data_IF_742032867017
#
_entry.id   IF_742032867017
#
_cell.length_a   1.000
_cell.length_b   1.000
_cell.length_c   1.000
_cell.angle_alpha   90.00
_cell.angle_beta   90.00
_cell.angle_gamma   90.00
#
_symmetry.space_group_name_H-M   'P 1'
#
loop_
_entity.id
_entity.type
_entity.pdbx_description
1 polymer ?
#
# COMPACT_ATOMS: atom_id res chain seq x y z
N UNK A 1 -14.31 2.46 19.13
CA UNK A 1 -13.17 3.02 19.13
C UNK A 1 -12.29 2.58 17.89
N UNK A 2 -11.36 3.50 16.90
CA UNK A 2 -11.50 2.72 15.96
C UNK A 2 -9.83 2.53 16.65
N UNK A 3 -9.40 1.45 16.31
CA UNK A 3 -7.86 0.75 17.13
C UNK A 3 -6.90 1.32 16.14
N UNK A 4 -6.11 2.15 17.27
CA UNK A 4 -4.46 2.59 16.59
C UNK A 4 -4.15 1.83 15.74
N UNK A 5 -4.11 0.76 15.74
CA UNK A 5 -3.25 -0.26 14.94
C UNK A 5 -3.99 -0.40 13.51
N UNK A 6 -5.01 0.18 13.36
CA UNK A 6 -5.55 0.37 11.81
C UNK A 6 -5.66 1.78 11.28
N UNK A 7 -4.82 2.72 11.67
CA UNK A 7 -4.64 4.07 11.01
C UNK A 7 -3.59 3.76 10.43
N UNK A 8 -3.74 4.79 9.07
CA UNK A 8 -2.65 5.10 7.88
C UNK A 8 -1.70 4.89 8.07
N UNK A 9 -1.27 5.77 9.45
CA UNK A 9 -0.23 6.24 9.91
C UNK A 9 0.77 5.06 10.53
N UNK A 10 0.42 4.04 10.95
CA UNK A 10 0.37 3.30 11.76
C UNK A 10 0.66 2.18 10.57
N UNK A 11 -0.20 1.78 9.61
CA UNK A 11 0.28 1.02 8.54
C UNK A 11 0.92 1.38 8.14
N UNK A 12 1.59 2.68 7.36
CA UNK A 12 2.67 3.37 6.86
C UNK A 12 4.08 2.88 7.45
N UNK A 13 3.86 3.29 8.88
CA UNK A 13 5.18 3.28 9.41
C UNK A 13 5.38 1.84 9.93
N UNK A 14 4.44 1.13 10.26
CA UNK A 14 5.01 -0.46 10.58
C UNK A 14 6.31 -1.32 9.75
N UNK A 15 7.26 -1.77 9.97
CA UNK A 15 8.18 -2.82 9.24
C UNK A 15 7.57 -3.40 8.53
N UNK A 16 6.48 -3.84 8.28
CA UNK A 16 6.09 -5.06 7.17
C UNK A 16 6.04 -4.54 5.92
N UNK A 17 6.65 -5.46 5.03
CA UNK A 17 7.36 -5.29 3.55
C UNK A 17 5.35 -5.13 2.80
N UNK A 18 5.52 -3.79 2.08
CA UNK A 18 4.39 -3.16 1.69
C UNK A 18 4.50 -2.60 0.26
N UNK A 19 3.99 -2.58 -0.45
CA UNK A 19 3.92 -1.72 -1.69
C UNK A 19 3.10 -0.82 -1.45
N UNK A 20 3.02 0.42 -1.86
CA UNK A 20 2.00 1.65 -2.16
C UNK A 20 1.79 1.72 -3.19
N UNK A 21 0.42 2.03 -3.40
CA UNK A 21 -0.04 2.66 -4.99
C UNK A 21 -1.17 4.02 -4.39
N UNK A 22 -1.05 5.00 -5.04
CA UNK A 22 -1.26 6.31 -4.27
C UNK A 22 -1.78 7.44 -5.68
N UNK A 23 -2.14 7.57 -5.55
CA UNK A 23 -3.43 8.88 -6.88
C UNK A 23 -2.32 10.10 -6.82
N UNK A 24 -1.95 10.88 -5.41
CA UNK A 24 -0.90 11.53 -5.38
C UNK A 24 0.21 11.42 -4.49
N UNK A 25 1.11 12.21 -4.28
CA UNK A 25 2.24 12.37 -3.68
C UNK A 25 1.50 12.34 -2.01
N UNK A 26 2.09 11.08 -0.86
CA UNK A 26 1.39 10.89 0.06
C UNK A 26 2.28 11.76 1.66
N UNK A 27 1.19 13.08 1.43
CA UNK A 27 1.79 14.17 2.72
C UNK A 27 0.42 14.04 3.76
N UNK A 28 -0.11 13.26 4.66
CA UNK A 28 -0.74 13.03 5.74
C UNK A 28 -0.45 14.02 6.73
N UNK A 29 0.14 14.74 6.76
CA UNK A 29 0.30 16.27 7.49
C UNK A 29 -0.46 17.26 7.00
N UNK A 30 -0.94 17.24 6.03
CA UNK A 30 -1.65 18.31 4.84
C UNK A 30 -2.87 17.75 4.48
N UNK A 31 -4.36 18.49 4.18
CA UNK A 31 -5.18 18.35 3.64
C UNK A 31 -5.80 17.77 2.47
N UNK A 32 -4.88 16.98 1.99
CA UNK A 32 -4.06 16.88 0.36
C UNK A 32 -5.33 15.59 0.03
N UNK A 33 -6.42 15.73 -1.16
CA UNK A 33 -6.74 14.47 -1.52
C UNK A 33 -6.00 13.08 -2.02
N UNK A 34 -6.40 11.99 -1.59
CA UNK A 34 -5.37 11.05 -2.12
C UNK A 34 -6.62 9.57 -1.86
N UNK A 35 -5.94 9.00 -2.84
CA UNK A 35 -6.71 7.25 -2.96
C UNK A 35 -5.15 6.88 -2.92
N UNK A 36 -4.87 5.38 -1.53
CA UNK A 36 -3.57 4.55 -1.65
C UNK A 36 -4.02 3.38 -1.15
N UNK A 37 -4.06 3.02 -1.66
CA UNK A 37 -3.82 1.73 -2.10
C UNK A 37 -2.55 0.96 -1.31
N UNK A 38 -2.79 -0.17 -0.92
CA UNK A 38 -1.58 -1.08 0.08
C UNK A 38 -1.06 -2.04 0.26
N UNK A 39 -0.48 -2.43 -0.82
CA UNK A 39 -0.21 -4.20 -1.35
C UNK A 39 0.45 -4.69 -0.24
N UNK A 40 0.18 -5.72 1.01
CA UNK A 40 1.29 -6.38 2.01
C UNK A 40 1.89 -7.74 1.20
N UNK A 41 2.48 -8.04 1.19
CA UNK A 41 3.84 -8.62 0.65
C UNK A 41 4.36 -10.31 1.94
N UNK A 42 4.37 -10.98 1.10
CA UNK A 42 4.31 -12.06 1.95
C UNK A 42 5.85 -12.32 2.36
N UNK A 43 5.97 -12.16 3.57
CA UNK A 43 8.04 -12.69 3.59
C UNK A 43 7.75 -14.23 3.29
N UNK A 44 7.74 -14.81 2.57
CA UNK A 44 8.53 -16.40 2.46
C UNK A 44 9.98 -16.82 3.46
N UNK A 45 10.22 -17.15 4.62
CA UNK A 45 10.97 -17.29 5.52
C UNK A 45 12.28 -18.77 4.37
N UNK A 46 12.62 -18.59 3.03
CA UNK A 46 13.41 -19.34 2.18
C UNK A 46 14.23 -18.81 1.52
N UNK A 47 14.65 -17.05 1.11
CA UNK A 47 15.57 -16.55 0.80
C UNK A 47 16.49 -16.51 1.58
N UNK A 48 17.56 -17.50 2.14
CA UNK A 48 18.82 -17.41 2.20
C UNK A 48 19.59 -18.38 1.92
N UNK A 49 20.15 -17.92 0.65
CA UNK A 49 20.93 -18.79 0.02
C UNK A 49 20.64 -20.50 -0.31
N UNK A 50 21.03 -20.19 -2.19
CA UNK A 50 20.60 -20.88 -2.91
C UNK A 50 20.55 -20.49 -4.94
N UNK A 51 21.01 -20.81 -4.95
CA UNK A 51 21.17 -20.69 -6.32
C UNK A 51 20.21 -21.81 -7.17
N UNK A 52 18.91 -21.30 -7.23
CA UNK A 52 17.87 -21.85 -8.09
C UNK A 52 17.22 -20.47 -7.97
N UNK A 53 17.21 -20.55 -9.60
CA UNK A 53 16.50 -19.53 -10.61
C UNK A 53 15.13 -19.94 -10.24
N UNK A 54 14.10 -18.95 -9.34
CA UNK A 54 13.14 -18.52 -9.48
C UNK A 54 12.59 -17.25 -9.28
N UNK A 55 12.02 -16.55 -10.69
CA UNK A 55 11.74 -15.26 -10.11
C UNK A 55 11.19 -15.52 -8.84
N UNK A 56 11.79 -14.19 -8.01
CA UNK A 56 10.65 -14.17 -6.48
C UNK A 56 9.25 -13.26 -6.80
N UNK A 57 8.41 -14.39 -6.83
CA UNK A 57 7.14 -14.11 -6.95
C UNK A 57 6.49 -13.42 -5.80
N UNK A 58 6.55 -11.59 -5.70
CA UNK A 58 5.67 -11.19 -4.96
C UNK A 58 4.24 -11.47 -4.49
N UNK A 59 3.87 -12.54 -3.92
CA UNK A 59 3.04 -13.09 -3.05
C UNK A 59 2.27 -11.68 -2.62
N UNK A 60 1.16 -10.97 -2.47
CA UNK A 60 0.11 -9.74 -1.97
C UNK A 60 -0.66 -11.07 -1.09
N UNK A 61 -0.57 -10.35 0.05
CA UNK A 61 -1.58 -11.42 1.41
C UNK A 61 -2.41 -10.82 1.59
N UNK A 62 -2.74 -9.58 1.44
CA UNK A 62 -3.29 -8.43 1.52
C UNK A 62 -3.36 -7.18 1.04
N UNK A 63 -4.78 -6.55 0.56
CA UNK A 63 -4.90 -5.48 -0.14
C UNK A 63 -5.95 -4.52 0.57
N UNK A 64 -5.78 -3.13 1.39
CA UNK A 64 -6.28 -2.36 1.70
C UNK A 64 -6.27 -1.22 0.82
N UNK A 65 -7.09 -0.37 1.15
CA UNK A 65 -7.46 0.81 0.40
C UNK A 65 -8.17 2.18 0.75
N UNK A 66 -7.61 3.30 1.45
CA UNK A 66 -7.47 4.28 2.08
C UNK A 66 -8.38 5.78 1.05
N UNK A 67 -9.13 6.29 1.98
CA UNK A 67 -9.57 7.53 1.18
C UNK A 67 -9.21 8.86 2.27
N UNK A 68 -8.21 9.70 1.56
CA UNK A 68 -8.03 10.92 2.65
C UNK A 68 -8.98 12.12 1.90
N UNK A 69 -9.83 12.54 3.07
CA UNK A 69 -10.32 13.43 2.84
C UNK A 69 -10.79 15.05 3.48
N UNK A 70 -9.55 15.45 3.66
CA UNK A 70 -9.54 17.34 3.92
C UNK A 70 -9.00 16.70 5.35
N UNK A 71 -7.94 15.72 5.44
CA UNK A 71 -7.17 15.25 6.55
C UNK A 71 -8.00 14.48 7.62
N UNK A 72 -8.98 13.76 6.90
CA UNK A 72 -9.33 12.47 7.22
C UNK A 72 -9.55 11.45 6.81
N UNK A 73 -8.80 10.35 7.48
CA UNK A 73 -8.61 8.70 6.54
C UNK A 73 -9.44 7.94 7.05
N UNK A 74 -10.24 7.52 5.94
CA UNK A 74 -11.41 6.32 5.65
C UNK A 74 -10.77 5.03 4.83
N UNK A 75 -10.75 4.11 5.53
CA UNK A 75 -10.59 2.90 4.66
C UNK A 75 -12.08 2.34 4.24
N UNK A 76 -11.82 2.17 2.46
CA UNK A 76 -13.23 1.99 2.55
C UNK A 76 -13.29 0.20 1.55
N UNK A 77 -11.87 -0.36 1.42
CA UNK A 77 -12.07 -1.62 0.97
C UNK A 77 -10.85 -2.00 1.76
N UNK A 78 -10.75 -3.60 2.36
CA UNK A 78 -9.92 -4.68 2.70
C UNK A 78 -10.26 -6.12 1.98
N UNK A 79 -9.07 -6.70 1.72
CA UNK A 79 -9.21 -8.25 1.22
C UNK A 79 -8.05 -8.82 1.56
N UNK A 80 -8.45 -9.99 1.75
CA UNK A 80 -7.47 -11.12 2.22
C UNK A 80 -7.49 -12.46 1.33
N UNK A 81 -9.03 -12.29 0.13
CA UNK A 81 -8.98 -13.21 -0.57
C UNK A 81 -8.80 -13.70 -1.89
N UNK A 82 -7.35 -14.57 -1.98
CA UNK A 82 -6.38 -15.11 -3.10
C UNK A 82 -7.17 -14.49 -4.61
N UNK A 83 -8.30 -14.77 -4.50
CA UNK A 83 -9.02 -14.87 -6.16
C UNK A 83 -9.26 -13.44 -6.59
N UNK A 84 -10.18 -12.49 -5.31
CA UNK A 84 -9.98 -11.32 -5.36
C UNK A 84 -8.88 -10.50 -5.77
N UNK A 85 -7.40 -11.01 -4.81
CA UNK A 85 -6.13 -10.16 -5.20
C UNK A 85 -5.39 -10.57 -6.30
N UNK A 86 -5.80 -11.62 -6.86
CA UNK A 86 -5.29 -12.19 -8.51
C UNK A 86 -5.81 -11.03 -9.51
N UNK A 87 -6.35 -10.49 -9.00
CA UNK A 87 -7.10 -9.19 -10.04
C UNK A 87 -6.89 -7.72 -10.10
N UNK A 88 -5.65 -7.86 -9.17
CA UNK A 88 -5.07 -6.24 -8.99
C UNK A 88 -3.32 -6.76 -9.68
N UNK A 89 -3.24 -5.76 -10.77
CA UNK A 89 -2.04 -5.73 -10.89
C UNK A 89 -1.08 -5.16 -10.36
N UNK A 90 0.12 -5.88 -10.33
CA UNK A 90 1.38 -5.86 -8.92
C UNK A 90 2.45 -4.99 -9.76
N UNK A 91 2.88 -3.33 -9.44
CA UNK A 91 3.37 -2.54 -9.99
C UNK A 91 4.89 -3.00 -9.94
N UNK A 92 5.28 -3.09 -11.04
CA UNK A 92 7.04 -3.80 -10.99
C UNK A 92 7.73 -2.54 -11.00
N UNK A 93 7.69 -1.11 -11.49
CA UNK A 93 8.11 0.01 -11.39
C UNK A 93 8.37 0.65 -9.95
N UNK A 94 7.86 0.41 -8.64
CA UNK A 94 7.87 0.85 -7.80
C UNK A 94 9.18 1.13 -7.26
N UNK A 95 8.98 2.51 -6.40
CA UNK A 95 10.36 3.17 -6.41
C UNK A 95 10.35 3.44 -4.54
N UNK A 96 11.54 4.15 -3.95
CA UNK A 96 11.56 4.25 -2.55
C UNK A 96 10.77 5.82 -2.94
N UNK A 97 9.72 5.98 -2.45
CA UNK A 97 9.10 7.32 -1.92
C UNK A 97 9.03 8.10 -0.39
N UNK A 98 9.38 8.91 -0.95
CA UNK A 98 9.31 9.70 0.80
C UNK A 98 8.00 10.44 0.65
N UNK A 99 7.48 10.10 2.14
CA UNK A 99 6.34 10.16 2.89
C UNK A 99 6.19 11.36 4.10
N UNK A 100 5.03 11.78 4.38
CA UNK A 100 5.17 12.87 5.53
C UNK A 100 3.64 12.16 5.93
N UNK A 101 3.99 11.45 7.57
CA UNK A 101 2.92 11.31 8.59
C UNK A 101 2.11 12.06 8.89
N UNK A 102 0.50 11.95 9.30
CA UNK A 102 -0.41 13.22 10.02
C UNK A 102 0.95 14.22 11.10
N UNK A 103 1.32 13.27 12.19
CA UNK A 103 2.29 13.88 12.96
C UNK A 103 3.54 14.59 12.16
N UNK A 104 3.88 14.74 11.23
CA UNK A 104 4.98 15.72 10.37
C UNK A 104 6.23 14.76 10.04
N UNK A 105 6.18 13.93 10.62
CA UNK A 105 7.09 12.81 10.72
C UNK A 105 7.61 12.02 9.50
N UNK A 106 8.77 12.57 8.52
CA UNK A 106 8.92 12.02 6.91
C UNK A 106 9.18 10.56 7.51
N UNK A 107 9.12 9.59 6.45
CA UNK A 107 8.71 8.12 6.56
C UNK A 107 9.28 8.00 4.76
N UNK A 108 9.60 6.78 4.81
CA UNK A 108 10.08 6.16 3.22
C UNK A 108 9.30 4.39 3.07
N UNK A 109 8.22 4.64 1.86
CA UNK A 109 8.13 3.52 1.81
C UNK A 109 8.58 3.36 0.61
N UNK A 110 8.12 1.84 0.10
CA UNK A 110 7.94 1.39 -1.71
C UNK A 110 6.19 1.39 -1.91
N UNK A 111 6.60 2.16 -3.41
CA UNK A 111 5.56 2.44 -4.12
C UNK A 111 5.56 3.09 -5.53
N UNK A 112 4.34 3.68 -6.06
CA UNK A 112 4.62 4.59 -7.00
C UNK A 112 3.03 5.51 -6.74
N UNK A 113 3.45 6.67 -7.36
CA UNK A 113 2.18 7.73 -8.05
C UNK A 113 1.84 7.80 -9.39
N UNK A 114 0.33 6.96 -9.48
CA UNK A 114 -0.42 6.54 -10.71
C UNK A 114 -1.58 6.45 -10.56
N UNK A 115 -2.36 7.72 -10.97
CA UNK A 115 -3.69 7.76 -10.98
C UNK A 115 -4.29 6.65 -11.40
N UNK A 116 -3.77 6.79 -13.03
CA UNK A 116 -4.30 5.77 -13.75
C UNK A 116 -4.48 4.19 -13.25
N UNK A 117 -3.36 3.62 -12.45
CA UNK A 117 -3.63 2.31 -11.79
C UNK A 117 -4.41 2.53 -10.37
N UNK A 118 -4.71 3.39 -10.12
CA UNK A 118 -5.45 3.58 -8.55
C UNK A 118 -6.76 3.88 -9.13
N UNK A 119 -7.01 4.30 -10.61
CA UNK A 119 -8.67 4.46 -11.01
C UNK A 119 -9.07 2.98 -11.75
N UNK A 120 -7.78 1.96 -11.94
CA UNK A 120 -8.31 0.73 -12.03
C UNK A 120 -8.75 -0.49 -10.95
N UNK A 121 -7.90 -0.03 -10.11
CA UNK A 121 -7.96 -0.91 -8.83
C UNK A 121 -9.15 -0.08 -8.28
N UNK A 122 -9.45 0.96 -8.16
CA UNK A 122 -11.55 1.53 -7.56
C UNK A 122 -12.17 0.72 -8.53
N UNK A 123 -11.99 0.05 -9.98
CA UNK A 123 -12.83 -0.33 -10.75
C UNK A 123 -13.15 -1.80 -10.38
N UNK A 124 -12.09 -2.26 -9.61
CA UNK A 124 -12.15 -3.62 -9.52
C UNK A 124 -13.00 -3.91 -7.84
N UNK A 125 -12.88 -2.79 -7.24
CA UNK A 125 -13.78 -3.35 -5.49
C UNK A 125 -15.25 -2.32 -5.92
N UNK A 126 -15.87 -1.70 -7.13
CA UNK A 126 -17.22 -1.65 -7.04
C UNK A 126 -17.86 -2.11 -8.25
#
# INVERSE_FOLDING_TARGET
MKNESDSLDSILSDGSRKLVVCKNDIDLSKKTENTIFILFVEESPGSAGGRIGGAGLRRISRISCFVVTRGTEEKIFETQNDEVISNFEIPLSAVAMDIELSNGTPEVVQGIVDEELVNTYLNSIY
#
